data_IF_714789997469
#
_entry.id   IF_714789997469
#
_cell.length_a   1.000
_cell.length_b   1.000
_cell.length_c   1.000
_cell.angle_alpha   90.00
_cell.angle_beta   90.00
_cell.angle_gamma   90.00
#
_symmetry.space_group_name_H-M   'P 1'
#
loop_
_entity.id
_entity.type
_entity.pdbx_description
1 polymer ?
#
# COMPACT_ATOMS: atom_id res chain seq x y z
N UNK A 1 -15.96 -8.10 6.29
CA UNK A 1 -15.66 -6.70 5.63
C UNK A 1 -14.72 -6.07 6.29
N UNK A 2 -13.78 -5.13 5.22
CA UNK A 2 -12.57 -4.83 6.18
C UNK A 2 -12.93 -3.24 6.79
N UNK A 3 -13.81 -3.04 6.50
CA UNK A 3 -14.45 -1.56 6.87
C UNK A 3 -14.26 -0.89 8.43
N UNK A 4 -14.81 -2.08 9.24
CA UNK A 4 -14.91 -1.95 10.65
C UNK A 4 -13.36 -1.67 11.05
N UNK A 5 -12.15 -2.17 10.55
CA UNK A 5 -11.05 -2.26 10.77
C UNK A 5 -10.08 -0.80 10.54
N UNK A 6 -10.54 -0.33 8.98
CA UNK A 6 -9.94 0.26 8.61
C UNK A 6 -10.54 1.56 8.94
N UNK A 7 -11.79 2.01 9.56
CA UNK A 7 -11.90 3.38 10.57
C UNK A 7 -11.29 2.81 11.93
N UNK A 8 -10.40 2.08 12.13
CA UNK A 8 -9.77 1.96 13.92
C UNK A 8 -8.27 2.29 13.19
N UNK A 9 -7.79 2.07 12.37
CA UNK A 9 -6.02 1.92 11.93
C UNK A 9 -6.06 3.63 11.84
N UNK A 10 -4.65 4.08 11.78
CA UNK A 10 -4.46 4.99 11.13
C UNK A 10 -4.12 5.54 10.17
N UNK A 11 -3.64 4.39 9.25
CA UNK A 11 -3.75 4.26 7.41
C UNK A 11 -4.21 2.97 7.16
N UNK A 12 -4.53 2.89 5.92
CA UNK A 12 -5.77 1.93 5.39
C UNK A 12 -5.56 1.94 4.17
N UNK A 13 -5.41 1.10 3.22
CA UNK A 13 -5.14 1.08 1.79
C UNK A 13 -6.42 0.13 1.25
N UNK A 14 -6.79 0.63 0.29
CA UNK A 14 -7.79 -0.55 -0.90
C UNK A 14 -7.38 -0.82 -2.24
N UNK A 15 -7.06 -2.18 -2.90
CA UNK A 15 -6.64 -2.36 -4.31
C UNK A 15 -7.65 -1.41 -5.57
N UNK A 16 -6.80 -1.26 -6.20
CA UNK A 16 -7.72 -0.68 -7.26
C UNK A 16 -8.96 -1.56 -7.85
N UNK A 17 -8.86 -2.68 -7.94
CA UNK A 17 -10.23 -3.45 -8.26
C UNK A 17 -11.48 -3.34 -6.78
N UNK A 18 -10.76 -2.86 -5.40
CA UNK A 18 -12.12 -2.88 -4.48
C UNK A 18 -13.27 -2.54 -4.32
N UNK A 19 -14.39 -2.79 -4.10
CA UNK A 19 -15.79 -2.27 -4.07
C UNK A 19 -15.89 -0.53 -3.67
N UNK A 20 -16.68 -0.07 -4.00
CA UNK A 20 -17.07 1.71 -4.03
C UNK A 20 -16.64 1.87 -2.51
N UNK A 21 -17.47 1.04 -1.58
CA UNK A 21 -17.64 1.32 -0.15
C UNK A 21 -16.09 1.13 0.56
N UNK A 22 -15.64 0.16 0.45
CA UNK A 22 -14.10 0.16 1.19
C UNK A 22 -13.46 1.52 0.60
N UNK A 23 -13.51 1.30 -0.72
CA UNK A 23 -12.40 2.83 -1.24
C UNK A 23 -12.71 4.10 -0.97
N UNK A 24 -14.43 4.18 -0.50
CA UNK A 24 -14.57 5.59 0.30
C UNK A 24 -13.98 5.75 2.25
N UNK A 25 -13.30 4.52 2.07
CA UNK A 25 -13.28 4.31 3.93
C UNK A 25 -11.58 4.15 3.68
N UNK A 26 -10.80 4.18 2.69
CA UNK A 26 -9.23 3.47 2.93
C UNK A 26 -8.75 4.93 2.69
N UNK A 27 -7.66 5.01 3.46
CA UNK A 27 -6.53 6.44 3.54
C UNK A 27 -5.92 6.43 2.16
N UNK A 28 -5.42 5.59 1.52
CA UNK A 28 -5.61 5.48 -0.17
C UNK A 28 -5.81 4.43 -0.87
N UNK A 29 -6.42 4.71 -2.16
CA UNK A 29 -6.25 3.22 -2.95
C UNK A 29 -5.00 3.34 -4.33
N UNK A 30 -4.80 2.23 -4.11
CA UNK A 30 -3.34 1.76 -4.80
C UNK A 30 -3.85 1.80 -5.90
N UNK A 31 -2.81 1.82 -7.24
CA UNK A 31 -2.90 1.81 -8.80
C UNK A 31 -3.19 0.10 -9.35
N UNK A 32 -2.05 -0.44 -8.34
CA UNK A 32 -2.54 -1.84 -9.25
C UNK A 32 -3.51 -2.56 -7.99
N UNK A 33 -4.22 -3.41 -9.03
CA UNK A 33 -4.97 -4.35 -8.59
C UNK A 33 -4.63 -5.20 -7.44
N UNK A 34 -5.54 -6.10 -6.43
CA UNK A 34 -5.17 -7.38 -5.54
C UNK A 34 -4.75 -7.97 -6.19
N UNK A 35 -3.63 -8.84 -6.23
CA UNK A 35 -2.94 -10.02 -6.85
C UNK A 35 -1.83 -9.46 -7.83
N UNK A 36 -2.19 -8.59 -8.51
CA UNK A 36 -1.45 -7.60 -9.92
C UNK A 36 -0.48 -7.02 -8.91
N UNK A 37 0.15 -6.57 -7.56
CA UNK A 37 1.28 -5.93 -7.14
C UNK A 37 0.86 -4.60 -6.13
N UNK A 38 -0.77 -4.91 -6.04
CA UNK A 38 -0.90 -3.83 -4.51
C UNK A 38 -0.63 -3.81 -3.62
N UNK A 39 -0.37 -5.45 -2.94
CA UNK A 39 0.47 -4.95 -1.54
C UNK A 39 1.83 -4.32 -1.86
N UNK A 40 2.71 -4.82 -3.16
CA UNK A 40 3.85 -4.17 -3.53
C UNK A 40 3.76 -2.77 -3.19
N UNK A 41 2.89 -2.27 -4.02
CA UNK A 41 2.41 -0.80 -4.07
C UNK A 41 2.72 -0.52 -2.62
N UNK A 42 2.16 -0.71 -1.90
CA UNK A 42 2.06 -0.04 -0.01
C UNK A 42 3.02 -0.54 0.26
N UNK A 43 3.78 -1.72 0.28
CA UNK A 43 5.25 -1.78 0.85
C UNK A 43 6.06 -0.40 0.42
N UNK A 44 5.79 -0.74 -0.68
CA UNK A 44 7.33 0.75 -0.98
C UNK A 44 6.74 1.33 -0.62
N UNK A 45 5.38 2.32 -0.52
CA UNK A 45 5.06 3.37 -0.06
C UNK A 45 5.57 3.60 1.67
N UNK A 46 5.49 2.48 2.34
CA UNK A 46 5.89 2.62 3.54
C UNK A 46 7.38 2.30 4.09
N UNK A 47 7.87 1.65 2.93
CA UNK A 47 9.77 1.77 3.07
C UNK A 47 10.08 3.31 3.28
N UNK A 48 9.51 3.88 1.30
CA UNK A 48 9.72 5.52 1.15
C UNK A 48 9.33 6.61 2.29
N UNK A 49 8.23 6.11 2.88
CA UNK A 49 7.82 6.88 4.19
C UNK A 49 9.16 7.14 5.39
N UNK A 50 9.31 5.47 5.45
CA UNK A 50 10.40 5.31 6.52
C UNK A 50 11.94 5.70 6.71
N UNK A 51 12.06 5.94 5.30
CA UNK A 51 13.35 6.48 4.35
C UNK A 51 14.32 5.32 3.94
N UNK A 52 13.97 4.32 4.45
CA UNK A 52 15.12 3.02 4.57
C UNK A 52 14.96 1.97 3.28
N UNK A 53 13.84 2.67 1.45
CA UNK A 53 13.96 2.41 0.83
C UNK A 53 15.17 2.31 -0.07
N UNK A 54 16.00 3.10 -0.18
CA UNK A 54 17.09 3.27 -0.82
C UNK A 54 18.02 2.04 -0.51
N UNK A 55 18.44 2.00 1.10
CA UNK A 55 19.04 1.02 1.71
C UNK A 55 19.08 -0.40 1.21
N UNK A 56 17.42 -0.37 0.93
CA UNK A 56 17.06 -2.16 0.82
C UNK A 56 17.32 -2.27 -0.80
N UNK A 57 17.23 -0.85 -1.52
CA UNK A 57 17.73 -1.43 -2.87
C UNK A 57 19.26 -1.75 -3.37
N UNK A 58 19.51 -0.89 -2.34
CA UNK A 58 21.44 -0.62 -2.68
C UNK A 58 21.68 -2.82 -1.87
N UNK A 59 21.03 -2.93 -1.05
CA UNK A 59 20.96 -4.13 -0.38
C UNK A 59 20.95 -5.30 -1.61
N UNK A 60 19.93 -5.38 -2.28
CA UNK A 60 20.13 -6.04 -3.32
C UNK A 60 20.39 -5.83 -4.74
N UNK A 61 20.98 -4.77 -4.80
CA UNK A 61 22.31 -4.24 -5.99
C UNK A 61 21.14 -3.50 -7.22
N UNK A 62 20.29 -2.97 -6.24
CA UNK A 62 18.82 -2.83 -7.03
C UNK A 62 18.85 -1.02 -7.17
N UNK A 63 20.00 -0.48 -7.25
CA UNK A 63 20.41 0.95 -7.10
C UNK A 63 20.06 1.97 -8.12
N UNK A 64 18.75 2.86 -8.46
CA UNK A 64 18.37 3.25 -9.64
C UNK A 64 19.72 3.82 -10.58
#
# INVERSE_FOLDING_TARGET
TDVVIMRRVGLSFAPANARAEVKRVASAVTAAMGGSGAVREVIEVLLKGRGVWGELLAKYEVLP
#
